data_IF_169221146288
#
_entry.id   IF_169221146288
#
_cell.length_a   1.000
_cell.length_b   1.000
_cell.length_c   1.000
_cell.angle_alpha   90.00
_cell.angle_beta   90.00
_cell.angle_gamma   90.00
#
_symmetry.space_group_name_H-M   'P 1'
#
loop_
_entity.id
_entity.type
_entity.pdbx_description
1 polymer ?
#
# COMPACT_ATOMS: atom_id res chain seq x y z
N UNK A 1 -10.52 -8.37 -0.38
CA UNK A 1 -11.11 -9.03 1.05
C UNK A 1 -10.65 -9.78 1.73
N UNK A 2 -9.80 -10.00 2.48
CA UNK A 2 -8.96 -11.64 3.41
C UNK A 2 -10.25 -11.90 4.70
N UNK A 3 -10.99 -12.96 4.00
CA UNK A 3 -11.96 -13.44 4.85
C UNK A 3 -12.11 -14.54 5.76
N UNK A 4 -11.34 -15.72 4.99
CA UNK A 4 -11.13 -17.03 5.41
C UNK A 4 -10.86 -17.71 7.28
N UNK A 5 -10.63 -16.19 7.91
CA UNK A 5 -10.89 -16.91 9.35
C UNK A 5 -9.47 -16.96 9.89
N UNK A 6 -8.28 -17.21 9.20
CA UNK A 6 -6.67 -17.12 9.78
C UNK A 6 -6.17 -16.51 8.47
N UNK A 7 -6.20 -15.49 8.58
CA UNK A 7 -5.57 -14.33 7.78
C UNK A 7 -4.27 -13.91 8.38
N UNK A 8 -2.96 -14.24 7.32
CA UNK A 8 -1.86 -14.32 7.95
C UNK A 8 -1.16 -14.39 6.57
N UNK A 9 0.07 -13.58 6.40
CA UNK A 9 1.07 -13.45 4.85
C UNK A 9 2.47 -13.30 5.46
N UNK A 10 2.94 -14.12 4.47
CA UNK A 10 4.26 -14.31 4.32
C UNK A 10 5.15 -12.53 4.11
N UNK A 11 6.29 -12.26 4.13
CA UNK A 11 6.83 -11.07 4.37
C UNK A 11 7.02 -10.62 2.11
N UNK A 12 6.43 -10.15 2.36
CA UNK A 12 6.21 -9.41 0.99
C UNK A 12 5.62 -7.60 0.72
N UNK A 13 5.72 -7.35 -0.32
CA UNK A 13 5.28 -5.55 -0.92
C UNK A 13 4.23 -5.74 -1.92
N UNK A 14 3.23 -5.10 -1.87
CA UNK A 14 2.12 -5.10 -2.98
C UNK A 14 2.78 -4.09 -3.99
N UNK A 15 3.56 -4.71 -4.83
CA UNK A 15 4.40 -4.44 -5.68
C UNK A 15 3.15 -3.71 -7.13
N UNK A 16 2.35 -4.20 -7.48
CA UNK A 16 1.40 -3.73 -7.94
C UNK A 16 0.67 -2.57 -7.68
N UNK A 17 0.11 -2.09 -6.60
CA UNK A 17 -0.39 -0.78 -5.84
C UNK A 17 0.51 0.76 -6.22
N UNK A 18 0.26 1.60 -6.26
CA UNK A 18 0.17 3.26 -6.26
C UNK A 18 1.19 2.97 -5.32
N UNK A 19 2.96 3.48 -5.54
CA UNK A 19 3.61 3.59 -4.34
C UNK A 19 3.75 4.99 -3.49
N UNK A 20 3.10 5.84 -4.38
CA UNK A 20 2.80 6.82 -3.79
C UNK A 20 1.48 7.82 -3.00
N UNK A 21 0.81 6.05 -2.84
CA UNK A 21 -1.07 6.17 -2.02
C UNK A 21 -0.64 5.25 -0.51
N UNK A 22 -1.45 5.68 -0.27
CA UNK A 22 -1.76 5.16 1.09
C UNK A 22 -2.90 3.54 0.27
N UNK A 23 -2.33 2.38 1.27
CA UNK A 23 -3.29 1.11 1.59
C UNK A 23 -3.41 1.01 2.82
N UNK A 24 -5.08 0.98 2.85
CA UNK A 24 -5.51 1.27 4.41
C UNK A 24 -6.05 -0.36 4.53
N UNK A 25 -5.77 -0.74 5.38
CA UNK A 25 -6.15 -2.32 5.72
C UNK A 25 -6.64 -2.23 7.35
N UNK A 26 -7.74 -2.85 7.35
CA UNK A 26 -8.83 -3.17 8.35
C UNK A 26 -8.50 -4.43 8.76
N UNK A 27 -8.46 -4.52 10.14
CA UNK A 27 -8.54 -5.93 10.89
C UNK A 27 -9.68 -5.80 11.18
N UNK A 28 -10.54 -7.19 11.56
CA UNK A 28 -11.76 -7.69 11.59
C UNK A 28 -11.16 -9.01 12.20
N UNK A 29 -12.13 -9.60 13.42
CA UNK A 29 -12.36 -10.82 13.85
C UNK A 29 -12.28 -11.06 15.65
N UNK A 30 -12.07 -12.18 15.75
CA UNK A 30 -11.69 -12.24 17.39
C UNK A 30 -10.48 -12.79 17.73
N UNK A 31 -9.44 -11.78 18.56
CA UNK A 31 -8.13 -12.67 18.54
C UNK A 31 -7.44 -11.52 19.25
N UNK A 32 -6.95 -11.91 20.22
CA UNK A 32 -5.32 -11.27 21.02
C UNK A 32 -4.47 -10.06 20.05
N UNK A 33 -4.61 -9.14 19.63
CA UNK A 33 -3.62 -8.31 19.30
C UNK A 33 -1.96 -8.57 19.64
N UNK A 34 -2.08 -8.87 20.86
CA UNK A 34 -0.70 -8.14 21.47
C UNK A 34 0.25 -9.31 21.65
N UNK A 35 -0.26 -10.94 20.88
CA UNK A 35 0.33 -11.92 20.62
C UNK A 35 -0.07 -12.54 19.60
N UNK A 36 -1.15 -12.12 18.39
CA UNK A 36 -2.05 -12.80 17.38
C UNK A 36 -1.76 -11.64 16.65
N UNK A 37 -1.56 -12.66 15.25
CA UNK A 37 -1.98 -11.57 13.68
C UNK A 37 -1.34 -9.84 13.84
N UNK A 38 -0.47 -9.32 15.01
CA UNK A 38 0.46 -8.56 15.01
C UNK A 38 1.30 -8.08 13.51
N UNK A 39 0.90 -6.47 13.22
CA UNK A 39 1.85 -6.26 11.85
C UNK A 39 3.03 -6.16 12.02
N UNK A 40 3.79 -6.64 10.89
CA UNK A 40 5.13 -5.94 10.77
C UNK A 40 5.43 -5.35 9.61
N UNK A 41 6.47 -4.28 10.20
CA UNK A 41 6.81 -2.90 9.20
C UNK A 41 8.31 -3.61 9.02
N UNK A 42 9.26 -3.89 7.75
CA UNK A 42 10.42 -4.47 8.02
C UNK A 42 11.19 -3.46 8.44
N UNK A 43 11.34 -2.82 7.06
CA UNK A 43 12.06 -1.28 7.27
C UNK A 43 12.31 -0.39 8.47
N UNK A 44 11.01 -0.22 8.78
CA UNK A 44 11.11 0.77 10.24
C UNK A 44 11.15 -0.18 11.42
N UNK A 45 11.32 -1.96 11.17
CA UNK A 45 11.69 -2.30 12.42
C UNK A 45 10.60 -2.24 13.32
N UNK A 46 9.01 -2.28 13.17
CA UNK A 46 8.07 -1.93 14.13
C UNK A 46 7.44 -3.21 13.50
N UNK A 47 6.69 -3.88 15.05
CA UNK A 47 6.22 -4.49 15.36
C UNK A 47 4.62 -4.22 16.06
N UNK A 48 3.43 -4.03 15.32
CA UNK A 48 2.13 -3.47 15.79
C UNK A 48 1.22 -4.05 16.35
N UNK A 49 1.12 -4.42 17.48
CA UNK A 49 -0.49 -4.82 18.08
C UNK A 49 -1.53 -4.03 17.26
N UNK A 50 -2.22 -4.72 16.57
CA UNK A 50 -2.91 -4.42 15.42
C UNK A 50 -4.42 -4.83 15.49
N UNK A 51 -4.77 -3.93 16.49
CA UNK A 51 -6.68 -4.43 17.33
C UNK A 51 -7.45 -4.81 15.87
N UNK A 52 -8.54 -5.50 16.43
CA UNK A 52 -10.04 -5.69 15.73
C UNK A 52 -10.65 -4.19 15.79
N UNK A 53 -11.06 -3.96 14.65
CA UNK A 53 -12.11 -2.52 14.31
C UNK A 53 -10.71 -1.16 14.10
N UNK A 54 -9.81 -1.79 14.10
CA UNK A 54 -9.04 -0.42 13.76
C UNK A 54 -8.28 -0.69 12.35
N UNK A 55 -8.12 0.77 11.86
CA UNK A 55 -7.18 0.99 10.32
C UNK A 55 -6.10 1.59 10.53
N UNK A 56 -5.15 1.19 9.75
CA UNK A 56 -3.87 1.25 9.27
C UNK A 56 -3.43 1.60 7.81
N UNK A 57 -2.48 3.07 7.63
CA UNK A 57 -2.55 3.48 6.28
C UNK A 57 -1.22 3.49 6.31
N UNK A 58 -1.12 2.29 5.20
CA UNK A 58 0.93 1.92 4.89
C UNK A 58 1.25 2.42 3.70
N UNK A 59 2.11 2.94 3.14
CA UNK A 59 2.10 2.80 1.27
C UNK A 59 3.00 1.10 0.75
N UNK A 60 2.24 0.52 0.95
CA UNK A 60 2.17 -1.46 0.80
C UNK A 60 2.89 -1.30 -0.16
N UNK A 61 3.51 -0.69 -1.21
CA UNK A 61 3.96 -0.60 -2.57
C UNK A 61 5.50 -0.87 -1.91
N UNK A 62 5.95 0.27 -1.11
CA UNK A 62 7.37 0.48 -0.59
C UNK A 62 6.96 0.16 0.52
N UNK A 63 7.12 -0.26 1.28
CA UNK A 63 7.33 -1.02 3.19
C UNK A 63 7.08 -2.43 2.70
N UNK A 64 7.76 -2.97 2.96
CA UNK A 64 7.70 -5.01 3.15
C UNK A 64 6.91 -4.87 4.45
N UNK A 65 6.17 -5.26 3.97
CA UNK A 65 5.26 -5.63 5.69
C UNK A 65 4.50 -6.96 5.34
N UNK A 66 4.36 -8.09 6.87
CA UNK A 66 3.34 -8.74 6.82
C UNK A 66 3.04 -8.83 8.30
N UNK A 67 2.36 -9.94 8.56
CA UNK A 67 1.40 -10.32 10.20
C UNK A 67 2.27 -11.57 10.69
N UNK A 68 1.97 -11.99 11.77
CA UNK A 68 2.31 -12.85 12.42
C UNK A 68 1.22 -14.25 12.12
N UNK A 69 1.05 -15.21 12.97
CA UNK A 69 0.03 -15.94 12.42
C UNK A 69 -1.19 -16.16 13.55
N UNK A 70 -2.10 -16.16 12.95
CA UNK A 70 -2.87 -16.15 13.85
C UNK A 70 -2.94 -17.23 14.90
N UNK A 71 -3.29 -17.02 16.24
CA UNK A 71 -2.74 -18.02 17.40
C UNK A 71 -4.05 -18.78 17.31
N UNK A 72 -4.24 -20.49 17.88
CA UNK A 72 -5.09 -21.23 17.87
C UNK A 72 -6.23 -21.20 18.65
N UNK A 73 -7.93 -21.29 17.70
CA UNK A 73 -8.69 -20.93 17.84
C UNK A 73 -9.07 -19.18 17.79
N UNK A 74 -8.30 -18.34 17.49
CA UNK A 74 -8.49 -17.50 17.37
C UNK A 74 -9.21 -16.97 15.46
N UNK A 75 -9.96 -15.56 15.54
CA UNK A 75 -10.19 -15.46 13.96
C UNK A 75 -9.68 -14.36 13.68
N UNK A 76 -9.15 -14.14 12.50
CA UNK A 76 -8.51 -12.67 11.95
C UNK A 76 -8.88 -13.13 10.63
N UNK A 77 -9.19 -11.73 10.30
CA UNK A 77 -9.96 -11.58 8.69
C UNK A 77 -9.46 -9.69 8.26
N UNK A 78 -9.30 -9.53 7.20
CA UNK A 78 -9.20 -7.83 6.97
C UNK A 78 -9.70 -7.39 5.56
N UNK A 79 -10.22 -6.27 5.98
CA UNK A 79 -10.18 -5.83 4.57
C UNK A 79 -9.24 -4.61 4.16
N UNK A 80 -9.21 -4.50 2.92
CA UNK A 80 -7.96 -3.79 1.93
C UNK A 80 -8.51 -3.49 1.11
N UNK A 81 -7.66 -1.86 0.99
CA UNK A 81 -8.51 -0.77 0.06
C UNK A 81 -7.21 -0.19 -0.48
N UNK A 82 -6.89 -0.10 -1.68
CA UNK A 82 -5.28 0.42 -2.33
C UNK A 82 -6.30 0.82 -3.89
N UNK A 83 -5.12 1.76 -4.42
CA UNK A 83 -5.47 1.65 -5.46
C UNK A 83 -4.10 1.17 -6.47
N UNK A 84 -4.20 0.53 -7.57
CA UNK A 84 -3.44 -0.06 -8.75
C UNK A 84 -2.90 0.86 -9.45
N UNK A 85 -1.05 0.72 -9.40
CA UNK A 85 -0.62 1.61 -10.20
C UNK A 85 -0.43 1.70 -11.59
N UNK A 86 -1.06 0.59 -12.15
CA UNK A 86 -1.42 0.70 -13.14
C UNK A 86 -2.24 1.37 -14.13
N UNK A 87 -3.56 2.42 -13.06
CA UNK A 87 -4.31 3.07 -13.37
C UNK A 87 -3.81 4.59 -14.10
N UNK A 88 -2.91 5.02 -12.83
CA UNK A 88 -2.50 6.35 -12.75
C UNK A 88 -1.53 6.44 -14.48
N UNK A 89 -0.50 5.15 -14.90
CA UNK A 89 -0.05 5.25 -15.68
C UNK A 89 -0.52 5.70 -16.63
N UNK A 90 -2.06 4.66 -16.90
CA UNK A 90 -3.19 4.53 -17.62
C UNK A 90 -3.06 5.78 -18.57
N UNK A 91 -4.15 6.61 -17.16
CA UNK A 91 -4.35 8.04 -17.23
C UNK A 91 -3.75 9.14 -17.61
N UNK A 92 -2.14 8.66 -17.57
CA UNK A 92 -0.81 9.61 -17.75
C UNK A 92 -0.65 9.50 -19.11
N UNK A 93 -0.70 8.61 -19.29
CA UNK A 93 -0.54 7.99 -21.06
C UNK A 93 -1.74 8.39 -21.96
N UNK A 94 -2.61 9.01 -21.30
CA UNK A 94 -3.80 9.65 -22.23
C UNK A 94 -4.96 8.42 -22.76
N UNK A 95 -4.57 7.60 -21.97
CA UNK A 95 -5.68 6.52 -21.46
C UNK A 95 -5.29 5.26 -22.79
N UNK A 96 -3.87 5.19 -22.72
CA UNK A 96 -3.20 4.26 -23.66
C UNK A 96 -2.64 3.68 -22.53
N UNK A 97 -2.75 2.22 -23.15
CA UNK A 97 -0.88 1.24 -22.43
C UNK A 97 0.14 1.99 -22.99
N UNK A 98 1.49 1.34 -22.68
CA UNK A 98 2.52 1.86 -23.10
C UNK A 98 2.67 1.57 -24.03
N UNK A 99 3.01 0.10 -24.77
CA UNK A 99 2.68 -0.34 -25.77
C UNK A 99 1.70 0.75 -26.65
N UNK A 100 0.54 1.07 -26.34
CA UNK A 100 -0.04 1.63 -27.72
C UNK A 100 0.37 2.83 -27.62
N UNK A 101 1.07 3.55 -26.46
CA UNK A 101 1.50 5.23 -26.47
C UNK A 101 2.73 5.33 -27.43
N UNK A 102 3.96 3.82 -27.11
CA UNK A 102 5.09 3.89 -27.97
C UNK A 102 4.76 4.09 -29.53
N UNK A 103 3.78 3.48 -29.52
CA UNK A 103 3.00 3.21 -31.73
C UNK A 103 2.71 4.63 -31.75
N UNK A 104 1.95 5.39 -31.24
CA UNK A 104 1.09 6.07 -31.59
C UNK A 104 1.63 7.72 -31.09
N UNK A 105 2.76 7.55 -29.92
CA UNK A 105 3.42 8.97 -29.66
C UNK A 105 4.92 8.53 -28.93
N UNK A 106 5.23 7.95 -30.17
CA UNK A 106 6.84 7.64 -29.88
C UNK A 106 8.11 8.82 -28.93
N UNK A 107 8.01 10.37 -29.13
CA UNK A 107 8.41 11.24 -28.08
C UNK A 107 7.76 10.94 -27.20
N UNK A 108 6.67 11.43 -26.95
CA UNK A 108 5.90 11.15 -25.28
C UNK A 108 6.32 10.12 -25.08
N UNK A 109 6.32 8.77 -25.43
CA UNK A 109 6.77 7.48 -24.66
C UNK A 109 8.40 7.49 -24.36
N UNK A 110 9.34 8.09 -25.01
CA UNK A 110 10.65 8.33 -24.64
C UNK A 110 10.89 9.45 -23.57
N UNK A 111 9.88 10.35 -23.68
CA UNK A 111 9.86 11.44 -22.23
C UNK A 111 9.26 10.56 -21.39
N UNK A 112 8.48 9.97 -21.35
CA UNK A 112 7.43 9.26 -19.85
C UNK A 112 8.98 8.35 -19.65
N UNK A 113 9.67 7.95 -20.18
CA UNK A 113 10.70 6.89 -19.38
C UNK A 113 11.53 7.41 -19.06
N UNK A 114 12.14 8.23 -19.49
CA UNK A 114 13.15 9.58 -18.94
C UNK A 114 12.21 10.04 -17.30
N UNK A 115 11.40 10.14 -17.28
CA UNK A 115 10.64 10.78 -16.39
C UNK A 115 10.61 9.97 -14.93
N UNK A 116 10.74 8.46 -15.42
CA UNK A 116 11.10 7.72 -14.21
C UNK A 116 11.85 7.48 -13.32
N UNK A 117 12.94 7.82 -13.97
CA UNK A 117 14.14 8.22 -13.16
C UNK A 117 14.18 9.34 -11.86
N UNK A 118 13.34 10.21 -12.00
CA UNK A 118 13.00 11.18 -11.25
C UNK A 118 11.17 11.19 -10.69
N UNK A 119 10.35 10.45 -11.03
CA UNK A 119 9.51 10.25 -10.25
C UNK A 119 9.19 10.21 -8.99
N UNK A 120 10.20 9.20 -8.50
CA UNK A 120 10.14 9.07 -7.15
C UNK A 120 10.61 10.36 -5.98
N UNK A 121 11.08 10.99 -6.06
CA UNK A 121 11.45 12.64 -6.48
C UNK A 121 9.56 13.33 -6.41
N UNK A 122 9.63 13.87 -7.30
CA UNK A 122 8.30 14.43 -7.60
C UNK A 122 6.92 13.94 -6.47
N UNK A 123 7.08 12.54 -6.65
CA UNK A 123 5.85 11.91 -6.17
C UNK A 123 6.04 11.88 -4.62
N UNK A 124 6.65 11.54 -3.82
CA UNK A 124 7.03 11.85 -2.18
C UNK A 124 6.28 12.89 -1.77
N UNK A 125 6.25 14.39 -2.59
CA UNK A 125 5.43 15.46 -2.03
C UNK A 125 3.62 15.23 -2.06
N UNK A 126 3.16 13.99 -2.91
CA UNK A 126 2.01 13.33 -2.48
C UNK A 126 1.67 12.85 -1.12
N UNK A 127 2.65 12.38 -0.15
CA UNK A 127 2.82 12.36 1.37
C UNK A 127 2.81 13.13 2.06
N UNK A 128 1.17 13.37 2.60
CA UNK A 128 0.87 14.14 4.31
C UNK A 128 2.23 14.52 4.81
N UNK A 129 3.19 15.71 5.42
CA UNK A 129 3.79 15.75 6.13
C UNK A 129 2.98 15.57 7.65
N UNK A 130 4.07 15.27 8.30
CA UNK A 130 3.86 15.44 10.20
C UNK A 130 2.82 16.53 10.41
N UNK A 131 3.42 17.76 9.76
CA UNK A 131 3.27 19.17 10.37
C UNK A 131 1.35 19.23 9.75
N UNK A 132 1.45 18.59 8.45
CA UNK A 132 -0.27 18.77 8.15
C UNK A 132 -0.75 17.65 8.52
N UNK A 133 -0.73 16.15 9.69
CA UNK A 133 -1.55 15.75 10.33
C UNK A 133 -1.81 16.53 11.53
N UNK A 134 -0.64 16.97 12.39
CA UNK A 134 -0.88 17.16 13.31
C UNK A 134 -1.63 19.20 13.45
N UNK A 135 -2.09 19.21 12.42
CA UNK A 135 -2.37 21.13 12.34
C UNK A 135 -3.73 20.67 13.03
N UNK A 136 -4.38 21.17 13.46
CA UNK A 136 -5.82 21.26 14.08
C UNK A 136 -6.32 22.15 12.99
N UNK A 137 -7.63 21.39 12.34
CA UNK A 137 -8.09 22.17 11.36
C UNK A 137 -9.31 23.11 12.30
N UNK A 138 -8.59 24.56 12.27
CA UNK A 138 -9.61 25.96 12.88
C UNK A 138 -10.88 25.99 12.36
#
# INVERSE_FOLDING_TARGET
FNFGGNVWTFKHRDFQNWPFGWCAITALGKFDPTRSAQLILWELKLVIDFPHASTILIPSAVITHSNTLVADGEVRTSFTQYTAGAIFRWVENNCLTEEKLEKADPPRYRQMMMDKATAVSRQLELYSTVDELLCKIE
#
